data_IF_041192063668
#
_entry.id   IF_041192063668
#
_cell.length_a   1.000
_cell.length_b   1.000
_cell.length_c   1.000
_cell.angle_alpha   90.00
_cell.angle_beta   90.00
_cell.angle_gamma   90.00
#
_symmetry.space_group_name_H-M   'P 1'
#
loop_
_entity.id
_entity.type
_entity.pdbx_description
1 polymer ?
#
# COMPACT_ATOMS: atom_id res chain seq x y z
N UNK A 1 -20.42 -7.86 16.40
CA UNK A 1 -20.35 -8.58 14.90
C UNK A 1 -20.28 -7.48 14.10
N UNK A 2 -19.64 -6.51 13.87
CA UNK A 2 -19.37 -5.87 12.65
C UNK A 2 -18.21 -5.98 11.60
N UNK A 3 -18.78 -6.86 10.73
CA UNK A 3 -17.67 -7.61 9.63
C UNK A 3 -17.89 -6.29 8.80
N UNK A 4 -16.48 -5.68 9.15
CA UNK A 4 -15.99 -4.58 8.49
C UNK A 4 -14.50 -5.13 7.52
N UNK A 5 -14.69 -6.31 6.38
CA UNK A 5 -13.69 -5.89 5.41
C UNK A 5 -13.04 -4.98 5.22
N UNK A 6 -12.25 -4.50 5.89
CA UNK A 6 -11.23 -3.71 5.81
C UNK A 6 -10.38 -3.74 4.99
N UNK A 7 -10.27 -3.80 3.73
CA UNK A 7 -8.94 -4.05 3.10
C UNK A 7 -8.31 -2.43 3.28
N UNK A 8 -8.83 -1.92 3.94
CA UNK A 8 -7.92 -0.63 4.10
C UNK A 8 -7.47 -0.53 5.07
N UNK A 9 -5.95 -0.23 5.88
CA UNK A 9 -5.70 -0.20 6.85
C UNK A 9 -5.03 1.50 7.00
N UNK A 10 -4.82 2.36 8.01
CA UNK A 10 -4.67 3.30 8.30
C UNK A 10 -4.42 3.41 9.53
N UNK A 11 -2.69 3.58 9.62
CA UNK A 11 -2.27 4.83 11.03
C UNK A 11 -1.78 5.92 11.02
N UNK A 12 -2.07 6.68 12.34
CA UNK A 12 -1.74 8.09 12.22
C UNK A 12 -1.54 8.26 13.61
N UNK A 13 -0.12 9.24 13.48
CA UNK A 13 0.72 9.66 14.88
C UNK A 13 1.37 10.52 14.38
N UNK A 14 1.09 11.35 15.20
CA UNK A 14 1.50 13.07 15.05
C UNK A 14 1.59 13.59 14.11
N UNK A 15 0.44 13.24 13.39
CA UNK A 15 0.25 14.27 11.76
C UNK A 15 0.96 13.05 10.86
N UNK A 16 1.45 12.09 11.10
CA UNK A 16 2.04 11.18 9.93
C UNK A 16 1.12 10.32 9.86
N UNK A 17 1.48 9.36 8.71
CA UNK A 17 0.54 8.84 7.79
C UNK A 17 1.17 7.51 7.35
N UNK A 18 0.23 6.21 7.77
CA UNK A 18 1.17 5.00 6.95
C UNK A 18 -0.17 4.20 6.59
N UNK A 19 -0.32 3.78 5.52
CA UNK A 19 -1.77 3.45 4.94
C UNK A 19 -1.34 1.55 4.21
N UNK A 20 -2.08 0.98 4.57
CA UNK A 20 -1.99 -0.44 4.15
C UNK A 20 -3.27 -0.75 3.63
N UNK A 21 -2.58 -1.06 1.80
CA UNK A 21 -4.34 -1.93 0.78
C UNK A 21 -3.99 -2.93 0.72
N UNK A 22 -5.01 -3.76 0.81
CA UNK A 22 -4.94 -5.25 0.39
C UNK A 22 -6.17 -5.93 -0.86
N UNK A 23 -5.21 -6.28 -1.97
CA UNK A 23 -6.55 -6.34 -3.01
C UNK A 23 -5.66 -7.76 -3.43
N UNK A 24 -6.67 -8.92 -2.80
CA UNK A 24 -6.53 -10.22 -3.31
C UNK A 24 -4.85 -10.79 -3.30
N UNK A 25 -3.98 -11.16 -3.79
CA UNK A 25 -2.79 -10.90 -4.03
C UNK A 25 -1.81 -9.85 -3.73
N UNK A 26 -1.91 -9.00 -3.64
CA UNK A 26 -1.34 -7.67 -3.67
C UNK A 26 -1.92 -6.99 -2.49
N UNK A 27 -0.34 -6.03 -2.10
CA UNK A 27 -0.61 -5.39 -1.15
C UNK A 27 0.14 -4.36 -1.31
N UNK A 28 -0.78 -2.99 -0.96
CA UNK A 28 -0.01 -1.06 -1.43
C UNK A 28 0.11 -1.06 -0.02
N UNK A 29 1.14 -0.22 -0.31
CA UNK A 29 2.25 0.08 1.68
C UNK A 29 2.66 1.87 0.51
N UNK A 30 1.64 2.83 1.17
CA UNK A 30 1.93 4.03 1.45
C UNK A 30 1.76 5.02 2.11
N UNK A 31 1.99 5.93 2.45
CA UNK A 31 2.01 7.59 3.29
C UNK A 31 3.20 8.21 3.45
N UNK A 32 3.16 9.18 4.10
CA UNK A 32 4.09 10.34 4.47
C UNK A 32 5.27 9.49 5.59
N UNK A 33 5.25 8.70 6.25
CA UNK A 33 6.13 8.09 7.34
C UNK A 33 6.49 6.90 6.89
N UNK A 34 7.59 6.96 6.16
CA UNK A 34 9.01 6.54 5.47
C UNK A 34 9.02 5.32 6.65
N UNK A 35 9.73 5.33 8.12
CA UNK A 35 10.03 4.46 8.62
C UNK A 35 9.06 3.73 8.87
N UNK A 36 7.74 4.04 9.28
CA UNK A 36 6.57 3.05 9.29
C UNK A 36 6.12 2.18 8.12
N UNK A 37 6.51 2.55 7.16
CA UNK A 37 5.90 2.02 5.97
C UNK A 37 7.20 1.01 5.55
N UNK A 38 8.54 1.19 5.65
CA UNK A 38 9.70 0.66 5.80
C UNK A 38 10.02 -0.79 6.87
N UNK A 39 9.09 -0.70 7.87
CA UNK A 39 8.77 -1.41 9.40
C UNK A 39 7.40 -2.58 8.86
N UNK A 40 6.50 -1.43 8.09
CA UNK A 40 5.55 -2.89 8.01
C UNK A 40 5.73 -3.47 6.99
N UNK A 41 6.65 -3.21 5.93
CA UNK A 41 7.01 -4.02 4.67
C UNK A 41 7.81 -5.05 5.01
N UNK A 42 8.90 -4.76 6.41
CA UNK A 42 9.78 -5.92 6.81
C UNK A 42 8.86 -6.87 7.68
N UNK A 43 8.08 -6.34 8.05
CA UNK A 43 7.25 -7.48 8.99
C UNK A 43 6.21 -8.39 8.16
N UNK A 44 5.81 -7.42 7.10
CA UNK A 44 5.59 -8.58 6.54
C UNK A 44 6.02 -8.91 5.48
N UNK A 45 7.33 -9.26 4.89
CA UNK A 45 7.92 -10.00 4.53
C UNK A 45 8.39 -10.93 5.11
N UNK A 46 8.63 -11.06 6.15
CA UNK A 46 8.79 -12.08 7.51
C UNK A 46 7.46 -13.07 7.15
N UNK A 47 6.58 -12.57 7.75
CA UNK A 47 5.15 -13.76 8.06
C UNK A 47 5.01 -14.23 6.34
N UNK A 48 4.66 -13.44 5.13
CA UNK A 48 4.46 -13.79 4.05
C UNK A 48 5.41 -13.56 2.73
N UNK A 49 5.41 -14.81 1.77
CA UNK A 49 6.19 -14.90 0.97
C UNK A 49 6.06 -13.54 0.12
N UNK A 50 6.62 -12.61 0.28
CA UNK A 50 6.06 -11.32 -0.51
C UNK A 50 7.30 -11.47 -1.61
N UNK A 51 6.90 -10.66 -3.00
CA UNK A 51 8.01 -10.12 -3.82
C UNK A 51 7.61 -8.17 -3.65
N UNK A 52 9.05 -7.66 -3.67
CA UNK A 52 8.41 -6.10 -3.82
C UNK A 52 8.51 -5.78 -6.01
N UNK A 53 7.08 -5.59 -6.25
CA UNK A 53 6.79 -5.18 -7.23
C UNK A 53 7.44 -3.54 -7.72
N UNK A 54 7.85 -2.78 -6.43
CA UNK A 54 8.28 -1.72 -7.34
C UNK A 54 7.19 -0.34 -6.77
N UNK A 55 7.18 0.43 -7.62
CA UNK A 55 6.29 1.58 -7.99
C UNK A 55 5.05 0.31 -8.42
N UNK A 56 3.77 1.42 -8.09
CA UNK A 56 2.50 0.46 -8.60
C UNK A 56 2.47 0.99 -10.14
N UNK A 57 2.60 -0.14 -10.92
CA UNK A 57 2.21 0.12 -12.37
C UNK A 57 0.57 -0.39 -12.95
N UNK A 58 0.28 -1.78 -12.58
CA UNK A 58 -1.44 -2.00 -12.41
C UNK A 58 -1.47 -2.06 -11.31
N UNK A 59 -2.67 -1.63 -11.15
CA UNK A 59 -3.82 -2.21 -10.36
C UNK A 59 -5.20 -1.81 -10.38
N UNK A 60 -5.96 -3.49 -9.87
CA UNK A 60 -7.46 -3.68 -10.59
C UNK A 60 -7.71 -3.53 -11.46
N UNK A 61 -6.40 -3.84 -12.59
CA UNK A 61 -6.49 -4.27 -13.71
C UNK A 61 -6.23 -3.20 -14.76
N UNK A 62 -6.06 -1.92 -13.89
CA UNK A 62 -5.98 -0.54 -14.72
C UNK A 62 -4.25 -0.82 -14.98
N UNK A 63 -3.44 0.02 -16.21
CA UNK A 63 -2.42 0.59 -15.89
C UNK A 63 -2.21 2.26 -15.62
N UNK A 64 -0.86 2.34 -14.58
CA UNK A 64 -0.84 3.41 -13.54
C UNK A 64 -0.02 4.05 -14.04
N UNK A 65 0.00 5.11 -15.35
CA UNK A 65 1.13 5.87 -15.42
C UNK A 65 1.61 7.23 -14.37
N UNK A 66 2.74 7.60 -14.28
CA UNK A 66 3.35 8.54 -13.00
C UNK A 66 3.37 9.49 -14.03
N UNK A 67 2.97 10.76 -14.10
CA UNK A 67 3.55 11.67 -14.49
C UNK A 67 4.40 12.84 -13.61
N UNK A 68 4.85 13.92 -14.40
CA UNK A 68 5.34 14.44 -13.89
C UNK A 68 4.31 15.66 -12.83
N UNK A 69 3.21 15.84 -12.96
CA UNK A 69 1.45 16.28 -12.68
C UNK A 69 1.18 15.34 -11.91
N UNK A 70 1.20 14.40 -12.06
CA UNK A 70 0.30 13.58 -11.28
C UNK A 70 -0.04 12.04 -11.85
N UNK A 71 -1.48 10.97 -11.57
CA UNK A 71 -1.07 9.83 -11.62
C UNK A 71 -2.06 9.89 -12.78
N UNK A 72 -1.75 8.77 -14.10
CA UNK A 72 -2.68 8.62 -15.10
C UNK A 72 -3.60 7.22 -15.04
N UNK A 73 -4.54 6.64 -14.79
CA UNK A 73 -4.98 5.45 -14.75
C UNK A 73 -5.80 4.89 -16.33
N UNK A 74 -5.06 4.37 -17.38
CA UNK A 74 -5.66 3.66 -18.25
C UNK A 74 -7.00 2.87 -17.75
#
# INVERSE_FOLDING_TARGET
MTCVYSSLFVKVDRGRLAIVMVYVDDLIVTGDWDEEILRTKRNLSVRFHMKELGQVKHFLGLEVDHGRDGILLH
#
